data_IF_956907602541
#
_entry.id   IF_956907602541
#
_cell.length_a   1.000
_cell.length_b   1.000
_cell.length_c   1.000
_cell.angle_alpha   90.00
_cell.angle_beta   90.00
_cell.angle_gamma   90.00
#
_symmetry.space_group_name_H-M   'P 1'
#
loop_
_entity.id
_entity.type
_entity.pdbx_description
1 polymer ?
#
# COMPACT_ATOMS: atom_id res chain seq x y z
N UNK A 1 30.39 -0.47 41.78
CA UNK A 1 29.42 -1.94 41.75
C UNK A 1 28.57 -1.19 41.30
N UNK A 2 27.92 -0.92 40.55
CA UNK A 2 26.35 -0.31 39.59
C UNK A 2 25.98 -1.86 39.48
N UNK A 3 24.38 -1.45 39.71
CA UNK A 3 23.40 -2.60 39.45
C UNK A 3 22.39 -2.14 38.47
N UNK A 4 22.67 -2.77 37.36
CA UNK A 4 21.92 -2.81 36.01
C UNK A 4 21.03 -4.20 36.09
N UNK A 5 19.74 -2.87 36.85
CA UNK A 5 18.32 -3.89 36.77
C UNK A 5 17.50 -3.17 35.60
N UNK A 6 17.86 -3.27 34.78
CA UNK A 6 17.40 -2.49 33.29
C UNK A 6 16.61 -3.80 32.46
N UNK A 7 15.32 -4.12 33.03
CA UNK A 7 14.38 -5.11 32.62
C UNK A 7 13.67 -4.57 31.20
N UNK A 8 14.59 -4.43 30.06
CA UNK A 8 13.55 -3.70 28.73
C UNK A 8 13.01 -4.91 28.16
N UNK A 9 11.63 -5.23 28.69
CA UNK A 9 10.69 -5.38 28.27
C UNK A 9 10.54 -5.32 26.93
N UNK A 10 10.66 -6.59 26.14
CA UNK A 10 10.28 -6.38 24.53
C UNK A 10 8.73 -5.96 24.15
N UNK A 11 8.37 -5.02 24.73
CA UNK A 11 6.86 -4.56 24.11
C UNK A 11 7.35 -4.03 22.98
N UNK A 12 7.68 -5.04 21.97
CA UNK A 12 7.37 -5.19 20.32
C UNK A 12 6.29 -3.73 20.24
N UNK A 13 5.35 -2.75 19.92
CA UNK A 13 4.47 -1.92 19.69
C UNK A 13 4.02 -3.23 18.82
N UNK A 14 2.22 -3.39 18.49
CA UNK A 14 1.86 -4.47 18.20
C UNK A 14 1.88 -3.43 16.55
N UNK A 15 2.41 -4.48 15.97
CA UNK A 15 2.53 -4.56 14.59
C UNK A 15 1.11 -4.18 13.89
N UNK A 16 0.76 -2.85 13.34
CA UNK A 16 -0.79 -2.05 13.07
C UNK A 16 -0.95 -3.52 12.40
N UNK A 17 -1.86 -3.77 13.31
CA UNK A 17 -3.14 -5.36 12.55
C UNK A 17 -3.91 -4.48 11.05
N UNK A 18 -3.04 -4.03 9.78
CA UNK A 18 -3.59 -4.13 8.32
C UNK A 18 -4.38 -5.45 8.46
N UNK A 19 -5.01 -6.33 9.28
CA UNK A 19 -5.90 -7.51 8.99
C UNK A 19 -7.33 -6.49 8.83
N UNK A 20 -7.69 -5.60 8.47
CA UNK A 20 -8.63 -5.42 7.88
C UNK A 20 -9.81 -6.08 7.65
N UNK A 21 -10.63 -6.67 8.70
CA UNK A 21 -11.40 -7.63 7.94
C UNK A 21 -11.76 -7.32 6.76
N UNK A 22 -11.51 -8.30 6.07
CA UNK A 22 -11.97 -8.41 4.18
C UNK A 22 -13.30 -7.86 3.83
N UNK A 23 -13.84 -6.32 4.37
CA UNK A 23 -14.37 -5.51 3.64
C UNK A 23 -14.53 -5.56 2.84
N UNK A 24 -15.42 -5.97 1.61
CA UNK A 24 -15.37 -5.82 0.13
C UNK A 24 -16.08 -4.67 -0.02
N UNK A 25 -15.63 -3.95 -0.90
CA UNK A 25 -16.31 -2.35 -1.28
C UNK A 25 -17.13 -2.81 -2.22
N UNK A 26 -18.32 -2.01 -2.11
CA UNK A 26 -19.10 -2.07 -3.08
C UNK A 26 -19.64 -0.91 -3.48
N UNK A 27 -19.38 -1.22 -4.93
CA UNK A 27 -19.49 0.48 -5.87
C UNK A 27 -20.60 -0.17 -6.79
N UNK A 28 -21.28 0.87 -6.90
CA UNK A 28 -22.26 0.85 -8.32
C UNK A 28 -21.59 1.04 -9.63
N UNK A 29 -21.93 0.31 -10.84
CA UNK A 29 -21.33 0.26 -11.75
C UNK A 29 -21.08 1.75 -12.61
N UNK A 30 -21.81 2.30 -12.57
CA UNK A 30 -21.63 4.14 -13.36
C UNK A 30 -20.91 4.82 -12.12
N UNK A 31 -20.30 4.06 -11.05
CA UNK A 31 -19.44 5.22 -9.75
C UNK A 31 -17.88 4.08 -10.16
N UNK A 32 -17.50 3.22 -10.86
CA UNK A 32 -16.56 2.35 -10.97
C UNK A 32 -15.17 3.23 -11.68
N UNK A 33 -15.49 4.24 -12.96
CA UNK A 33 -14.50 4.69 -13.42
C UNK A 33 -13.84 5.51 -12.62
N UNK A 34 -14.71 6.44 -11.92
CA UNK A 34 -14.65 7.34 -10.93
C UNK A 34 -13.76 7.19 -9.72
N UNK A 35 -14.37 6.12 -9.21
CA UNK A 35 -13.27 4.99 -7.99
C UNK A 35 -12.10 4.75 -8.10
N UNK A 36 -12.36 3.74 -9.58
CA UNK A 36 -10.60 3.46 -9.95
C UNK A 36 -9.45 4.78 -10.29
N UNK A 37 -10.51 5.68 -10.53
CA UNK A 37 -9.45 7.10 -10.73
C UNK A 37 -9.27 7.52 -9.50
N UNK A 38 -9.53 7.67 -8.15
CA UNK A 38 -9.10 8.00 -7.21
C UNK A 38 -7.64 6.55 -6.45
N UNK A 39 -8.50 5.58 -6.83
CA UNK A 39 -7.21 4.57 -6.45
C UNK A 39 -5.95 4.63 -7.75
N UNK A 40 -5.86 5.30 -8.53
CA UNK A 40 -4.85 5.57 -9.79
C UNK A 40 -4.63 6.66 -9.10
N UNK A 41 -4.57 7.82 -8.58
CA UNK A 41 -4.12 9.48 -8.33
C UNK A 41 -3.49 8.79 -7.14
N UNK A 42 -4.34 7.85 -6.01
CA UNK A 42 -3.26 7.40 -5.13
C UNK A 42 -2.19 6.82 -4.95
N UNK A 43 -2.22 5.68 -5.58
CA UNK A 43 -1.07 5.12 -6.13
C UNK A 43 0.00 5.53 -6.96
N UNK A 44 -0.42 6.94 -7.41
CA UNK A 44 0.81 7.44 -8.41
C UNK A 44 0.87 8.30 -7.36
N UNK A 45 0.27 9.01 -6.30
CA UNK A 45 0.95 10.20 -5.49
C UNK A 45 2.04 9.16 -4.58
N UNK A 46 1.70 8.06 -3.75
CA UNK A 46 2.64 6.99 -3.48
C UNK A 46 3.88 6.72 -3.99
N UNK A 47 3.86 6.41 -5.29
CA UNK A 47 5.10 5.79 -6.56
C UNK A 47 5.98 7.15 -6.45
N UNK A 48 5.18 8.71 -6.45
CA UNK A 48 5.71 9.47 -6.74
C UNK A 48 6.77 9.77 -5.44
N UNK A 49 6.32 9.70 -4.23
CA UNK A 49 7.06 9.73 -2.94
C UNK A 49 8.20 8.60 -2.83
N UNK A 50 7.80 7.27 -3.26
CA UNK A 50 8.66 6.50 -3.07
C UNK A 50 9.61 6.21 -4.15
N UNK A 51 9.75 7.21 -5.16
CA UNK A 51 11.07 6.99 -5.98
C UNK A 51 12.27 7.70 -5.34
N UNK A 52 12.02 9.05 -4.27
CA UNK A 52 12.90 9.45 -3.87
C UNK A 52 13.82 8.70 -2.58
N UNK A 53 12.26 8.37 -1.66
CA UNK A 53 12.77 7.59 -0.39
C UNK A 53 13.62 6.96 0.01
N UNK A 54 14.30 6.00 -1.09
CA UNK A 54 15.28 4.98 -0.23
C UNK A 54 16.67 5.42 -0.75
N UNK A 55 16.94 6.58 -1.02
CA UNK A 55 18.13 7.06 -1.06
C UNK A 55 18.06 8.45 0.02
N UNK A 56 16.80 8.77 0.19
CA UNK A 56 16.78 10.00 0.97
C UNK A 56 16.75 9.78 2.20
N UNK A 57 15.68 8.63 2.47
CA UNK A 57 15.71 8.14 4.13
C UNK A 57 17.03 7.39 5.19
N UNK A 58 17.86 6.82 4.05
CA UNK A 58 18.89 6.41 4.76
C UNK A 58 19.97 7.23 5.83
N UNK A 59 19.30 7.14 7.01
CA UNK A 59 20.19 7.80 8.08
C UNK A 59 21.92 7.80 8.25
N UNK A 60 22.55 8.78 8.19
CA UNK A 60 23.89 9.11 8.33
C UNK A 60 24.13 9.31 9.66
N UNK A 61 25.69 8.86 10.35
CA UNK A 61 25.87 9.87 11.69
C UNK A 61 26.34 10.70 11.14
N UNK A 62 25.01 11.85 12.16
CA UNK A 62 25.50 13.12 12.00
C UNK A 62 26.44 14.20 12.84
N UNK A 63 26.51 13.69 14.04
CA UNK A 63 27.28 14.21 14.78
C UNK A 63 28.84 13.30 15.27
N UNK A 64 29.39 12.44 14.20
CA UNK A 64 30.74 11.50 14.40
C UNK A 64 30.88 11.15 15.94
N UNK A 65 29.43 10.91 17.04
CA UNK A 65 29.80 10.17 17.78
C UNK A 65 28.91 9.08 17.99
N UNK A 66 29.40 8.32 19.26
CA UNK A 66 28.63 6.61 19.10
C UNK A 66 27.02 6.81 19.60
N UNK A 67 26.69 7.36 19.63
CA UNK A 67 25.52 7.72 20.15
C UNK A 67 24.06 8.18 18.60
N UNK A 68 24.89 9.34 17.71
CA UNK A 68 24.57 9.36 16.12
C UNK A 68 25.05 7.88 15.47
N UNK A 69 25.99 7.12 15.38
CA UNK A 69 25.81 5.83 15.07
C UNK A 69 24.59 5.47 15.41
N UNK A 70 24.82 4.58 16.62
CA UNK A 70 24.04 4.00 17.24
C UNK A 70 22.48 4.07 16.62
N UNK A 71 22.29 5.17 16.72
CA UNK A 71 21.17 6.03 16.36
C UNK A 71 20.44 5.78 14.79
N UNK A 72 21.61 5.98 13.96
CA UNK A 72 21.35 5.58 12.48
C UNK A 72 21.71 3.93 11.80
N UNK A 73 22.09 3.21 12.74
CA UNK A 73 22.07 1.83 12.38
C UNK A 73 20.51 1.69 12.40
N UNK A 74 20.00 1.78 14.29
CA UNK A 74 18.85 1.37 14.58
C UNK A 74 18.01 1.68 13.60
N UNK A 75 17.50 2.95 13.00
CA UNK A 75 16.63 3.43 12.01
C UNK A 75 16.84 2.69 11.24
N UNK A 76 18.25 2.81 10.62
CA UNK A 76 18.23 2.01 9.11
C UNK A 76 17.72 0.58 9.34
N UNK A 77 17.84 -0.15 10.06
CA UNK A 77 17.70 -1.82 10.49
C UNK A 77 15.93 -1.98 10.59
N UNK A 78 15.37 -0.60 11.41
CA UNK A 78 14.07 -0.65 11.38
C UNK A 78 13.57 -0.02 10.39
N UNK A 79 14.33 0.43 9.49
CA UNK A 79 13.23 0.94 8.09
C UNK A 79 13.56 -0.30 7.20
N UNK A 80 14.34 -0.42 7.03
CA UNK A 80 14.74 -1.14 5.82
C UNK A 80 15.20 -2.67 5.55
N UNK A 81 15.83 -3.20 7.20
CA UNK A 81 16.64 -4.64 7.57
C UNK A 81 15.56 -5.50 7.69
N UNK A 82 14.50 -5.12 8.70
CA UNK A 82 13.66 -5.33 9.60
C UNK A 82 12.61 -6.92 8.96
N UNK A 83 13.21 -7.33 7.62
CA UNK A 83 12.36 -8.11 6.99
C UNK A 83 10.78 -7.65 6.86
N UNK A 84 9.41 -8.61 7.38
CA UNK A 84 8.45 -7.96 7.30
C UNK A 84 7.74 -6.93 8.11
N UNK A 85 8.62 -6.68 9.18
CA UNK A 85 8.45 -5.61 10.16
C UNK A 85 9.12 -4.49 9.65
N UNK A 86 10.27 -4.24 8.63
CA UNK A 86 10.22 -3.09 8.11
C UNK A 86 9.66 -2.23 7.51
N UNK A 87 9.57 -0.58 8.39
CA UNK A 87 8.68 0.08 7.50
C UNK A 87 8.31 -0.11 6.46
N UNK A 88 9.46 0.26 4.83
CA UNK A 88 9.41 0.39 3.77
C UNK A 88 8.67 -1.15 3.61
N UNK A 89 8.68 -2.29 4.14
CA UNK A 89 7.76 -3.48 3.49
C UNK A 89 6.69 -3.29 3.66
N UNK A 90 6.09 -2.38 4.53
CA UNK A 90 4.30 -2.08 5.14
C UNK A 90 4.23 -0.89 4.03
N UNK A 91 4.37 0.02 3.48
CA UNK A 91 4.49 0.70 2.50
C UNK A 91 4.13 0.47 0.76
N UNK A 92 4.90 -0.73 0.75
CA UNK A 92 5.41 -1.63 -0.37
C UNK A 92 4.00 -2.55 -0.55
N UNK A 93 3.43 -3.52 0.69
CA UNK A 93 2.35 -3.86 0.47
C UNK A 93 1.49 -3.41 0.28
N UNK A 94 1.27 -1.96 1.12
CA UNK A 94 -0.03 -0.93 0.61
C UNK A 94 0.33 -0.35 -1.25
N UNK A 95 1.11 -0.29 -1.48
CA UNK A 95 1.21 0.37 -3.12
C UNK A 95 0.99 -1.51 -3.51
N UNK A 96 1.24 -2.28 -3.31
CA UNK A 96 0.60 -3.56 -3.97
C UNK A 96 -0.77 -3.74 -3.81
N UNK A 97 -1.35 -3.48 -2.57
CA UNK A 97 -3.04 -3.37 -2.21
C UNK A 97 -3.86 -2.06 -3.28
N UNK A 98 -3.07 -1.06 -3.31
CA UNK A 98 -3.69 -0.15 -4.35
C UNK A 98 -3.97 -0.69 -5.34
N UNK A 99 -2.62 -0.99 -6.03
CA UNK A 99 -2.68 -1.70 -7.68
C UNK A 99 -3.36 -2.97 -7.83
N UNK A 100 -3.32 -3.60 -6.59
CA UNK A 100 -4.69 -5.20 -7.03
C UNK A 100 -6.03 -4.64 -6.53
N UNK A 101 -6.08 -3.37 -6.72
CA UNK A 101 -7.79 -2.53 -6.28
C UNK A 101 -7.69 -1.85 -7.60
N UNK A 102 -6.83 -1.17 -8.37
CA UNK A 102 -7.16 -0.74 -9.58
C UNK A 102 -7.48 -1.72 -10.83
N UNK A 103 -6.74 -2.91 -10.44
CA UNK A 103 -6.47 -3.90 -11.28
C UNK A 103 -8.03 -4.45 -11.40
N UNK A 104 -8.44 -4.99 -10.04
CA UNK A 104 -9.78 -4.95 -10.02
C UNK A 104 -10.97 -4.23 -10.59
N UNK A 105 -10.90 -2.92 -10.08
CA UNK A 105 -12.00 -2.17 -10.84
C UNK A 105 -11.98 -2.71 -12.40
N UNK A 106 -10.42 -2.27 -12.86
CA UNK A 106 -10.73 -2.66 -14.52
C UNK A 106 -11.14 -3.28 -15.12
N UNK A 107 -10.96 -4.93 -14.86
CA UNK A 107 -11.46 -6.01 -14.91
C UNK A 107 -13.27 -5.93 -14.39
N UNK A 108 -13.50 -4.79 -13.86
CA UNK A 108 -14.85 -5.50 -13.70
C UNK A 108 -15.34 -4.07 -14.29
N UNK A 109 -14.80 -3.39 -14.75
CA UNK A 109 -15.29 -2.61 -16.03
C UNK A 109 -15.43 -3.42 -17.23
N UNK A 110 -14.28 -3.56 -17.52
CA UNK A 110 -14.20 -4.43 -18.93
C UNK A 110 -15.01 -5.53 -18.70
N UNK A 111 -15.69 -6.37 -17.52
CA UNK A 111 -16.84 -7.13 -17.64
C UNK A 111 -18.34 -6.44 -17.83
N UNK A 112 -18.49 -5.28 -17.19
CA UNK A 112 -19.60 -4.87 -17.48
C UNK A 112 -19.89 -4.06 -18.84
N UNK A 113 -18.88 -3.55 -19.52
CA UNK A 113 -18.77 -3.30 -20.96
C UNK A 113 -19.40 -4.25 -22.17
N UNK A 114 -18.66 -5.37 -21.50
CA UNK A 114 -18.96 -6.52 -22.30
C UNK A 114 -20.76 -6.89 -22.33
N UNK A 115 -20.57 -7.24 -20.83
CA UNK A 115 -22.37 -7.48 -20.87
C UNK A 115 -23.07 -6.69 -21.48
N UNK A 116 -23.05 -5.82 -21.58
CA UNK A 116 -23.95 -4.36 -21.72
C UNK A 116 -23.55 -4.59 -23.65
N UNK A 117 -22.76 -4.62 -24.19
CA UNK A 117 -22.82 -4.42 -25.70
C UNK A 117 -23.65 -6.20 -25.83
N UNK A 118 -23.12 -7.12 -25.12
CA UNK A 118 -23.73 -8.26 -25.66
C UNK A 118 -25.68 -7.80 -25.61
N UNK A 119 -26.25 -7.56 -24.69
CA UNK A 119 -27.63 -7.43 -24.36
C UNK A 119 -27.67 -6.58 -25.30
N UNK A 120 -27.44 -5.10 -25.88
CA UNK A 120 -27.42 -4.46 -26.68
C UNK A 120 -27.71 -5.15 -28.19
N UNK A 121 -26.75 -5.61 -28.53
CA UNK A 121 -26.89 -6.59 -29.91
C UNK A 121 -27.85 -7.70 -30.02
N UNK A 122 -27.77 -8.52 -29.05
CA UNK A 122 -28.96 -9.10 -28.63
C UNK A 122 -30.28 -8.68 -28.72
N UNK A 123 -30.86 -7.91 -28.55
CA UNK A 123 -32.12 -6.76 -28.42
C UNK A 123 -32.16 -6.43 -29.79
N UNK A 124 -31.41 -5.57 -29.92
CA UNK A 124 -31.38 -5.35 -31.72
C UNK A 124 -31.44 -6.32 -32.66
N UNK A 125 -30.81 -7.38 -32.87
CA UNK A 125 -31.34 -8.64 -33.28
C UNK A 125 -33.36 -9.20 -33.09
N UNK A 126 -33.60 -8.73 -32.01
CA UNK A 126 -34.54 -9.44 -31.89
C UNK A 126 -36.00 -8.38 -32.18
N UNK A 127 -35.46 -6.95 -32.25
CA UNK A 127 -36.67 -5.86 -32.92
C UNK A 127 -35.95 -5.26 -33.77
N UNK A 128 -35.96 -5.61 -35.23
CA UNK A 128 -35.46 -4.95 -36.40
C UNK A 128 -36.14 -4.38 -36.57
N UNK A 129 -35.91 -2.62 -37.23
CA UNK A 129 -36.88 -1.89 -37.50
C UNK A 129 -37.17 -2.02 -39.01
#
# INVERSE_FOLDING_TARGET
>A
MFVADGGGGSSQPPIPEYSGSKQGLRVDPSAIPAARKVFEDALSELDTQLTDTASALKAKQWAMDPVSRETAEKFNHDTFASGDSAALTAILAYREQLNGVVTQLTQIEATYRRVEGDNVASWGRINPA
#
